data_IF_687232819993
#
_entry.id   IF_687232819993
#
_cell.length_a   1.000
_cell.length_b   1.000
_cell.length_c   1.000
_cell.angle_alpha   90.00
_cell.angle_beta   90.00
_cell.angle_gamma   90.00
#
_symmetry.space_group_name_H-M   'P 1'
#
loop_
_entity.id
_entity.type
_entity.pdbx_description
1 polymer ?
#
# COMPACT_ATOMS: atom_id res chain seq x y z
N UNK A 1 4.39 -2.05 11.89
CA UNK A 1 5.98 -2.18 11.29
C UNK A 1 7.06 -1.74 12.16
N UNK A 2 8.05 -2.66 12.60
CA UNK A 2 9.23 -2.84 13.80
C UNK A 2 9.97 -1.33 13.05
N UNK A 3 10.15 -0.49 13.98
CA UNK A 3 10.89 0.64 13.72
C UNK A 3 12.54 0.18 14.41
N UNK A 4 13.50 -0.81 13.66
CA UNK A 4 14.93 -0.93 14.50
C UNK A 4 15.60 0.47 15.13
N UNK A 5 15.31 1.45 14.38
CA UNK A 5 16.28 2.60 14.80
C UNK A 5 15.64 3.32 16.16
N UNK A 6 14.36 3.24 16.04
CA UNK A 6 13.23 3.55 17.25
C UNK A 6 13.58 2.91 18.72
N UNK A 7 13.58 1.72 18.17
CA UNK A 7 13.90 1.00 19.31
C UNK A 7 15.60 1.18 20.11
N UNK A 8 16.09 1.47 19.00
CA UNK A 8 17.66 1.77 19.23
C UNK A 8 17.70 3.00 20.30
N UNK A 9 16.92 4.00 19.98
CA UNK A 9 16.92 5.54 20.28
C UNK A 9 16.09 4.90 21.64
N UNK A 10 15.12 4.58 22.12
CA UNK A 10 14.34 4.21 23.32
C UNK A 10 15.42 3.43 24.46
N UNK A 11 16.05 2.47 24.06
CA UNK A 11 17.33 1.64 24.84
C UNK A 11 18.20 2.79 25.32
N UNK A 12 18.61 4.02 24.42
CA UNK A 12 20.02 4.78 24.42
C UNK A 12 19.46 5.85 25.65
N UNK A 13 18.45 6.19 25.48
CA UNK A 13 17.64 7.08 25.84
C UNK A 13 15.95 6.46 26.18
N UNK A 14 15.56 6.24 27.35
CA UNK A 14 14.05 5.68 27.76
C UNK A 14 13.02 6.82 27.52
N UNK A 15 12.27 7.15 26.92
CA UNK A 15 10.65 8.14 26.58
C UNK A 15 10.07 7.15 27.86
N UNK A 16 9.51 8.22 28.64
CA UNK A 16 8.39 7.31 28.98
C UNK A 16 6.99 7.04 28.12
N UNK A 17 6.25 6.22 28.35
CA UNK A 17 5.37 5.48 27.30
C UNK A 17 4.37 6.24 26.81
N UNK A 18 4.09 6.87 25.30
CA UNK A 18 3.30 7.99 25.15
C UNK A 18 1.92 7.13 25.09
N UNK A 19 0.66 7.93 24.72
CA UNK A 19 -0.91 7.72 24.99
C UNK A 19 -0.96 6.19 23.76
N UNK A 20 -1.69 4.91 24.29
CA UNK A 20 -1.71 4.33 23.04
C UNK A 20 -2.71 4.64 22.02
N UNK A 21 -2.04 4.52 20.48
CA UNK A 21 -2.55 4.98 19.63
C UNK A 21 -3.59 3.84 19.13
N UNK A 22 -4.93 3.94 18.48
CA UNK A 22 -5.51 2.84 17.72
C UNK A 22 -5.29 3.23 16.52
N UNK A 23 -5.10 2.39 15.63
CA UNK A 23 -5.26 2.58 14.28
C UNK A 23 -6.43 2.93 13.68
N UNK A 24 -6.79 3.74 12.92
CA UNK A 24 -8.14 3.78 12.47
C UNK A 24 -8.92 3.07 11.52
N UNK A 25 -7.91 1.70 11.08
CA UNK A 25 -8.63 0.47 10.25
C UNK A 25 -7.23 -0.32 9.60
N UNK A 26 -7.30 -1.36 9.09
CA UNK A 26 -6.28 -1.68 8.56
C UNK A 26 -5.21 -1.26 7.37
N UNK A 27 -4.09 -1.47 7.17
CA UNK A 27 -3.26 -1.21 6.31
C UNK A 27 -3.34 -2.59 5.63
N UNK A 28 -3.43 -1.54 3.86
CA UNK A 28 -3.32 -2.96 2.41
C UNK A 28 -2.44 -2.98 1.96
N UNK A 29 -1.85 -3.80 1.82
CA UNK A 29 -0.24 -4.19 0.64
C UNK A 29 -0.85 -5.25 -0.45
N UNK A 30 -0.70 -4.09 -1.28
CA UNK A 30 -1.32 -5.09 -2.67
C UNK A 30 -0.50 -4.83 -3.63
N UNK A 31 0.03 -6.37 -3.94
CA UNK A 31 0.96 -6.59 -5.28
C UNK A 31 -0.12 -6.22 -6.40
N UNK A 32 0.28 -4.89 -7.34
CA UNK A 32 -0.58 -4.14 -8.23
C UNK A 32 0.09 -4.89 -9.37
N UNK A 33 1.07 -5.12 -9.61
CA UNK A 33 1.44 -5.70 -10.83
C UNK A 33 2.80 -7.27 -10.09
N UNK A 34 3.19 -8.25 -11.17
CA UNK A 34 4.19 -9.26 -10.50
C UNK A 34 5.61 -8.59 -11.80
N UNK A 35 5.60 -8.03 -12.48
CA UNK A 35 6.63 -7.53 -13.67
C UNK A 35 7.69 -7.36 -12.42
N UNK A 36 8.79 -7.66 -12.63
CA UNK A 36 9.99 -6.97 -12.02
C UNK A 36 11.73 -6.98 -12.74
N UNK A 37 12.09 -5.65 -12.52
CA UNK A 37 13.93 -5.16 -13.23
C UNK A 37 14.61 -6.16 -12.79
N UNK A 38 14.17 -7.09 -11.22
CA UNK A 38 14.79 -7.70 -10.93
C UNK A 38 14.71 -9.03 -10.70
N UNK A 39 15.55 -10.37 -10.10
CA UNK A 39 15.37 -11.67 -9.76
C UNK A 39 15.87 -12.09 -8.76
N UNK A 40 15.32 -11.38 -6.97
CA UNK A 40 16.15 -11.56 -6.27
C UNK A 40 15.92 -13.34 -5.32
N UNK A 41 16.64 -13.81 -4.79
CA UNK A 41 16.78 -15.32 -4.58
C UNK A 41 15.44 -15.37 -3.68
N UNK A 42 15.06 -14.21 -2.66
CA UNK A 42 14.17 -14.37 -2.16
C UNK A 42 13.05 -13.83 -2.13
N UNK A 43 12.55 -13.63 -3.39
CA UNK A 43 11.64 -12.76 -3.83
C UNK A 43 10.28 -14.32 -3.83
N UNK A 44 9.46 -13.50 -2.61
CA UNK A 44 8.47 -14.51 -2.80
C UNK A 44 7.42 -14.68 -3.72
N UNK A 45 6.80 -13.78 -4.64
CA UNK A 45 6.72 -13.67 -6.00
C UNK A 45 7.17 -14.17 -6.88
N UNK A 46 8.23 -14.68 -6.70
CA UNK A 46 9.04 -15.14 -8.01
C UNK A 46 9.11 -14.54 -9.16
N UNK A 47 9.02 -12.97 -9.21
CA UNK A 47 9.03 -12.10 -9.76
C UNK A 47 10.21 -12.00 -11.19
N UNK A 48 10.18 -11.52 -12.49
CA UNK A 48 11.19 -11.38 -13.47
C UNK A 48 10.61 -10.09 -14.43
N UNK A 49 10.81 -9.59 -15.53
CA UNK A 49 11.25 -8.88 -16.32
C UNK A 49 10.52 -9.40 -17.39
N UNK A 50 9.02 -10.03 -17.09
CA UNK A 50 8.00 -10.61 -18.32
C UNK A 50 6.73 -9.92 -17.80
N UNK A 51 5.95 -10.29 -18.79
CA UNK A 51 4.68 -9.57 -18.71
C UNK A 51 3.98 -11.05 -18.08
N UNK A 52 3.15 -10.93 -17.15
CA UNK A 52 2.53 -12.34 -16.84
C UNK A 52 0.93 -12.44 -17.06
N UNK A 53 0.80 -13.58 -16.96
CA UNK A 53 -0.78 -13.41 -17.72
C UNK A 53 -1.70 -12.79 -16.45
N UNK A 54 -3.12 -12.78 -16.60
CA UNK A 54 -4.08 -12.55 -15.60
C UNK A 54 -3.90 -11.54 -14.32
N UNK A 55 -3.15 -10.76 -15.01
CA UNK A 55 -3.05 -8.94 -14.15
C UNK A 55 -3.95 -8.25 -14.64
N UNK A 56 -4.48 -7.55 -13.53
CA UNK A 56 -5.48 -6.45 -14.12
C UNK A 56 -5.32 -5.82 -15.13
N UNK A 57 -6.62 -5.36 -15.46
CA UNK A 57 -6.06 -3.76 -16.42
C UNK A 57 -6.61 -2.76 -15.37
N UNK A 58 -6.54 -1.70 -16.09
CA UNK A 58 -6.57 -0.46 -15.43
C UNK A 58 -7.91 0.16 -14.96
N UNK A 59 -8.66 -0.53 -15.57
CA UNK A 59 -10.25 -0.30 -15.14
C UNK A 59 -10.49 -0.94 -13.86
N UNK A 60 -9.65 -2.34 -13.75
CA UNK A 60 -10.35 -3.01 -12.69
C UNK A 60 -9.08 -2.93 -11.51
N UNK A 61 -8.31 -2.39 -11.71
CA UNK A 61 -7.40 -1.74 -10.69
C UNK A 61 -8.35 -0.15 -10.29
N UNK A 62 -8.96 0.72 -10.93
CA UNK A 62 -9.49 1.73 -10.25
C UNK A 62 -11.48 1.12 -9.36
N UNK A 63 -11.80 -0.13 -9.83
CA UNK A 63 -12.81 -0.85 -9.13
C UNK A 63 -12.52 -1.42 -7.91
N UNK A 64 -11.11 -1.82 -7.86
CA UNK A 64 -10.59 -2.65 -6.28
C UNK A 64 -10.18 -1.30 -5.52
N UNK A 65 -10.13 -0.44 -5.96
CA UNK A 65 -9.54 0.94 -5.39
C UNK A 65 -10.52 1.84 -4.39
N UNK A 66 -11.54 1.45 -5.76
CA UNK A 66 -13.21 1.97 -4.98
C UNK A 66 -13.81 1.36 -3.83
N UNK A 67 -13.25 0.18 -4.28
CA UNK A 67 -13.74 -1.14 -3.16
C UNK A 67 -13.25 -0.53 -1.61
N UNK A 68 -11.93 -0.41 -1.81
CA UNK A 68 -10.97 -0.16 -0.44
C UNK A 68 -11.68 1.28 -0.05
N UNK A 69 -11.57 1.88 -0.71
CA UNK A 69 -11.94 3.33 -0.68
C UNK A 69 -13.36 3.03 0.76
N UNK A 70 -14.40 2.35 -0.19
CA UNK A 70 -16.18 2.01 1.03
C UNK A 70 -15.74 1.49 1.45
N UNK A 71 -14.39 0.17 1.81
CA UNK A 71 -14.37 -0.49 2.90
C UNK A 71 -13.26 0.49 4.04
N UNK A 72 -12.96 1.86 4.03
CA UNK A 72 -12.22 3.11 4.49
C UNK A 72 -11.03 2.47 5.04
N UNK A 73 -10.42 2.06 3.75
CA UNK A 73 -9.32 1.37 4.73
C UNK A 73 -8.28 2.80 4.30
N UNK A 74 -7.66 3.15 5.70
CA UNK A 74 -6.67 4.29 6.33
C UNK A 74 -5.45 4.02 5.20
N UNK A 75 -4.95 3.28 5.01
CA UNK A 75 -3.38 3.38 4.07
C UNK A 75 -3.42 1.71 3.09
N UNK A 76 -3.04 2.43 1.71
CA UNK A 76 -3.04 1.31 1.00
C UNK A 76 -1.67 1.61 0.24
N UNK A 77 -0.51 0.62 0.38
CA UNK A 77 0.57 0.18 -0.10
C UNK A 77 0.64 -0.27 -1.33
N UNK A 78 1.23 0.17 -2.50
CA UNK A 78 1.28 -0.51 -3.96
C UNK A 78 2.69 -1.02 -3.68
N UNK A 79 2.65 -2.25 -3.78
CA UNK A 79 3.23 -3.55 -4.01
C UNK A 79 3.14 -3.98 -5.34
N UNK A 80 4.39 -4.77 -5.43
CA UNK A 80 3.78 -6.62 -6.04
C UNK A 80 5.43 -7.02 -6.14
N UNK A 81 6.43 -6.25 -7.91
CA UNK A 81 7.35 -6.85 -8.56
C UNK A 81 7.97 -5.33 -8.35
N UNK A 82 7.80 -4.49 -9.31
CA UNK A 82 8.35 -3.39 -9.41
C UNK A 82 7.01 -2.52 -9.71
N UNK A 83 6.10 -1.91 -8.73
CA UNK A 83 5.09 -0.57 -9.51
C UNK A 83 5.44 0.46 -10.30
N UNK A 84 6.30 0.77 -10.41
CA UNK A 84 7.05 1.62 -11.18
C UNK A 84 7.35 1.31 -12.47
N UNK A 85 7.08 -0.25 -12.86
CA UNK A 85 7.39 -1.01 -14.60
C UNK A 85 5.50 -0.91 -14.86
N UNK A 86 4.57 -0.31 -13.85
CA UNK A 86 3.38 -0.34 -14.50
C UNK A 86 3.06 0.76 -15.01
N UNK A 87 2.52 0.61 -16.63
CA UNK A 87 2.46 2.44 -17.41
C UNK A 87 1.68 3.38 -16.47
N UNK A 88 0.70 2.72 -16.31
CA UNK A 88 -0.61 4.04 -15.65
C UNK A 88 -0.10 4.00 -13.84
N UNK A 89 1.21 3.72 -13.54
CA UNK A 89 1.33 3.83 -12.08
C UNK A 89 0.88 5.05 -11.49
N UNK A 90 1.17 6.68 -12.28
CA UNK A 90 0.86 7.72 -11.65
C UNK A 90 -0.78 8.27 -11.60
N UNK A 91 -1.44 7.54 -12.43
CA UNK A 91 -2.57 7.29 -13.09
C UNK A 91 -3.63 7.02 -10.95
N UNK A 92 -3.13 5.67 -11.17
CA UNK A 92 -3.43 4.56 -9.86
C UNK A 92 -2.63 5.62 -8.80
N UNK A 93 -1.92 5.96 -8.54
CA UNK A 93 -1.06 6.39 -7.05
C UNK A 93 -1.56 7.31 -7.20
N UNK A 94 -2.62 8.32 -6.57
CA UNK A 94 -3.21 9.30 -6.57
C UNK A 94 -2.38 9.82 -4.94
N UNK A 95 -2.14 11.41 -5.46
CA UNK A 95 -1.57 12.17 -4.37
C UNK A 95 -1.57 11.77 -2.80
N UNK A 96 -0.65 11.82 -1.67
CA UNK A 96 -1.19 11.32 -0.45
C UNK A 96 -2.34 11.86 0.57
N UNK A 97 -2.77 12.99 0.16
CA UNK A 97 -3.90 13.89 0.23
C UNK A 97 -4.60 13.26 -0.22
N UNK A 98 -5.49 13.03 -1.00
CA UNK A 98 -6.58 12.47 -1.55
C UNK A 98 -6.92 11.19 -1.56
N UNK A 99 -6.20 10.46 -0.99
CA UNK A 99 -6.33 9.10 -0.24
C UNK A 99 -6.95 9.35 1.19
N UNK A 100 -6.59 10.16 1.81
CA UNK A 100 -6.63 10.04 3.37
C UNK A 100 -7.83 10.98 3.62
N UNK A 101 -8.43 12.37 2.44
CA UNK A 101 -9.52 12.61 2.06
C UNK A 101 -10.66 12.05 2.08
N UNK A 102 -10.23 11.01 1.20
CA UNK A 102 -12.00 10.55 0.52
C UNK A 102 -12.29 9.77 1.99
N UNK A 103 -11.77 9.24 3.16
CA UNK A 103 -12.53 8.62 4.34
C UNK A 103 -12.94 9.39 5.37
N UNK A 104 -12.99 10.89 4.85
CA UNK A 104 -13.44 11.81 5.83
C UNK A 104 -15.05 11.92 5.58
N UNK A 105 -15.43 11.93 4.51
CA UNK A 105 -16.75 11.66 4.18
C UNK A 105 -17.74 10.43 4.31
N UNK A 106 -18.50 11.09 5.27
CA UNK A 106 -19.59 9.79 5.42
C UNK A 106 -20.42 8.98 4.44
N UNK A 107 -20.75 8.30 4.73
CA UNK A 107 -21.14 7.55 3.43
C UNK A 107 -22.70 7.93 2.83
N UNK A 108 -22.79 8.72 1.75
CA UNK A 108 -23.76 8.98 1.17
C UNK A 108 -24.73 7.17 1.20
N UNK A 109 -25.55 6.91 1.81
CA UNK A 109 -26.69 5.56 1.83
C UNK A 109 -27.17 5.44 0.99
N UNK A 110 -27.15 4.23 -0.16
CA UNK A 110 -28.38 4.09 -1.16
C UNK A 110 -29.37 4.48 -0.55
#
# INVERSE_FOLDING_TARGET
>A
MFRISQFMQEILAPKPLGPKRNPPGPVVIWNLVRRCNLMCKHCYSISADTDFPNELNTQQVFEVMDDLKQFRVPVLILSGGEPLLRPDIFEIAPAPKRWASTLRSPPTAP
#
